data_IF_772813155603
#
_entry.id   IF_772813155603
#
_cell.length_a   1.000
_cell.length_b   1.000
_cell.length_c   1.000
_cell.angle_alpha   90.00
_cell.angle_beta   90.00
_cell.angle_gamma   90.00
#
_symmetry.space_group_name_H-M   'P 1'
#
loop_
_entity.id
_entity.type
_entity.pdbx_description
1 polymer ?
#
# COMPACT_ATOMS: atom_id res chain seq x y z
N UNK A 1 4.62 11.50 -32.27
CA UNK A 1 4.84 10.37 -30.97
C UNK A 1 4.33 11.09 -29.82
N UNK A 2 3.76 12.08 -29.79
CA UNK A 2 2.98 13.11 -28.90
C UNK A 2 1.39 13.43 -28.57
N UNK A 3 0.81 12.49 -29.40
CA UNK A 3 -0.86 12.54 -29.41
C UNK A 3 -1.29 11.43 -29.03
N UNK A 4 -0.45 10.62 -29.00
CA UNK A 4 -1.62 8.99 -27.65
C UNK A 4 -1.47 9.66 -26.36
N UNK A 5 -0.40 10.67 -25.78
CA UNK A 5 -0.63 10.03 -24.57
C UNK A 5 -1.75 11.26 -23.78
N UNK A 6 -2.08 12.24 -24.56
CA UNK A 6 -3.03 12.51 -24.00
C UNK A 6 -4.91 12.22 -23.83
N UNK A 7 -5.26 10.72 -25.37
CA UNK A 7 -6.47 10.19 -25.68
C UNK A 7 -6.17 9.06 -24.33
N UNK A 8 -5.42 8.52 -23.46
CA UNK A 8 -5.06 7.84 -22.94
C UNK A 8 -5.24 7.78 -21.41
N UNK A 9 -5.19 9.62 -21.07
CA UNK A 9 -5.42 9.88 -19.72
C UNK A 9 -7.49 9.69 -19.66
N UNK A 10 -7.73 10.12 -20.40
CA UNK A 10 -9.31 10.56 -20.39
C UNK A 10 -9.60 8.82 -19.96
N UNK A 11 -9.28 7.84 -21.37
CA UNK A 11 -9.65 6.90 -21.44
C UNK A 11 -9.51 6.17 -20.05
N UNK A 12 -8.95 6.33 -19.43
CA UNK A 12 -7.99 5.72 -17.89
C UNK A 12 -9.49 6.19 -16.98
N UNK A 13 -9.55 7.50 -16.54
CA UNK A 13 -10.70 8.18 -16.23
C UNK A 13 -11.91 7.53 -16.47
N UNK A 14 -12.13 7.02 -18.07
CA UNK A 14 -13.45 6.98 -17.94
C UNK A 14 -13.73 5.48 -17.71
N UNK A 15 -12.92 4.20 -17.93
CA UNK A 15 -12.48 3.25 -17.69
C UNK A 15 -12.85 3.15 -15.99
N UNK A 16 -12.52 4.26 -15.24
CA UNK A 16 -12.43 3.72 -13.34
C UNK A 16 -13.88 4.70 -12.89
N UNK A 17 -14.31 5.48 -13.82
CA UNK A 17 -15.80 5.93 -13.84
C UNK A 17 -16.88 4.74 -13.81
N UNK A 18 -16.55 3.82 -15.20
CA UNK A 18 -17.80 2.78 -15.33
C UNK A 18 -17.41 1.98 -14.56
N UNK A 19 -16.15 1.44 -13.92
CA UNK A 19 -15.91 0.14 -12.57
C UNK A 19 -16.49 1.49 -11.58
N UNK A 20 -16.57 2.27 -10.73
CA UNK A 20 -17.60 3.10 -10.00
C UNK A 20 -18.48 2.57 -10.17
N UNK A 21 -19.63 2.53 -11.49
CA UNK A 21 -21.08 2.46 -11.00
C UNK A 21 -20.97 0.88 -11.34
N UNK A 22 -20.21 0.16 -12.47
CA UNK A 22 -20.62 -1.12 -12.17
C UNK A 22 -20.63 -1.95 -11.48
N UNK A 23 -19.35 -1.92 -10.23
CA UNK A 23 -18.85 -2.50 -9.13
C UNK A 23 -18.94 -2.00 -8.21
N UNK A 24 -19.04 -0.57 -7.86
CA UNK A 24 -18.86 0.07 -6.76
C UNK A 24 -20.56 0.39 -6.42
N UNK A 25 -20.99 0.43 -6.80
CA UNK A 25 -22.68 1.29 -7.23
C UNK A 25 -22.89 2.72 -6.87
N UNK A 26 -22.22 3.62 -7.26
CA UNK A 26 -22.14 4.45 -7.79
C UNK A 26 -23.25 5.57 -8.35
N UNK A 27 -23.58 6.29 -8.31
CA UNK A 27 -24.86 6.66 -8.97
C UNK A 27 -23.81 7.74 -10.31
N UNK A 28 -23.86 8.07 -11.38
CA UNK A 28 -23.26 8.60 -12.23
C UNK A 28 -23.21 10.41 -12.19
N UNK A 29 -24.54 10.24 -11.41
CA UNK A 29 -25.34 11.55 -10.74
C UNK A 29 -24.40 12.23 -9.36
N UNK A 30 -24.16 11.42 -8.57
CA UNK A 30 -23.00 12.02 -7.94
C UNK A 30 -21.46 11.37 -7.93
N UNK A 31 -20.89 11.67 -9.15
CA UNK A 31 -20.00 11.84 -10.01
C UNK A 31 -20.09 13.19 -11.18
N UNK A 32 -18.04 13.68 -11.14
CA UNK A 32 -18.17 14.65 -11.77
C UNK A 32 -16.98 14.50 -12.40
N UNK A 33 -16.34 14.49 -14.11
CA UNK A 33 -14.85 14.98 -14.06
C UNK A 33 -14.63 16.49 -14.02
N UNK A 34 -13.12 16.23 -13.93
CA UNK A 34 -12.45 17.34 -14.38
C UNK A 34 -12.84 18.43 -13.42
N UNK A 35 -13.08 18.51 -12.02
CA UNK A 35 -13.58 19.07 -10.94
C UNK A 35 -12.39 20.15 -10.49
N UNK A 36 -12.65 21.70 -10.68
CA UNK A 36 -11.56 22.44 -9.89
C UNK A 36 -11.84 22.24 -8.19
N UNK A 37 -10.71 21.41 -7.36
CA UNK A 37 -10.82 21.74 -6.28
C UNK A 37 -9.83 22.82 -5.75
N UNK A 38 -9.06 23.20 -6.64
CA UNK A 38 -8.36 24.36 -5.80
C UNK A 38 -8.18 25.22 -6.89
N UNK A 39 -7.10 26.72 -7.12
CA UNK A 39 -7.17 27.30 -8.55
C UNK A 39 -5.64 26.68 -9.25
N UNK A 40 -5.56 25.70 -8.45
CA UNK A 40 -3.89 25.01 -9.26
C UNK A 40 -4.28 23.61 -8.96
N UNK A 41 -5.53 22.72 -8.81
CA UNK A 41 -5.66 21.39 -8.62
C UNK A 41 -7.07 21.20 -9.22
N UNK A 42 -7.15 19.82 -10.08
CA UNK A 42 -8.24 19.33 -10.12
C UNK A 42 -8.34 18.28 -10.28
N UNK A 43 -9.20 17.68 -9.58
CA UNK A 43 -9.65 16.78 -9.30
C UNK A 43 -10.19 15.78 -10.77
N UNK A 44 -9.88 14.61 -11.23
CA UNK A 44 -9.97 13.83 -12.65
C UNK A 44 -11.65 13.34 -12.78
N UNK A 45 -11.65 12.68 -11.54
CA UNK A 45 -13.00 12.17 -10.96
C UNK A 45 -13.49 12.94 -9.56
N UNK A 46 -14.29 13.53 -9.60
CA UNK A 46 -14.86 14.02 -7.87
C UNK A 46 -16.37 13.51 -7.27
N UNK A 47 -16.57 12.34 -6.10
CA UNK A 47 -17.27 12.06 -6.07
C UNK A 47 -17.98 12.57 -4.78
N UNK A 48 -19.39 12.56 -4.54
CA UNK A 48 -19.68 13.25 -3.45
C UNK A 48 -20.45 12.22 -2.92
N UNK A 49 -20.70 12.51 -1.73
CA UNK A 49 -21.89 11.37 -0.50
C UNK A 49 -23.02 10.66 -1.76
N UNK A 50 -23.71 11.58 -2.00
CA UNK A 50 -25.00 11.62 -2.62
C UNK A 50 -25.29 12.74 -3.80
N UNK A 51 -26.40 12.10 -4.81
CA UNK A 51 -26.65 13.55 -5.75
C UNK A 51 -26.77 14.72 -5.04
N UNK A 52 -27.89 14.49 -4.04
CA UNK A 52 -28.04 16.15 -3.63
C UNK A 52 -27.05 16.84 -3.14
N UNK A 53 -25.88 16.26 -2.38
CA UNK A 53 -24.72 16.83 -2.11
C UNK A 53 -24.04 17.18 -3.24
N UNK A 54 -23.61 16.85 -4.24
CA UNK A 54 -23.31 17.13 -5.24
C UNK A 54 -23.85 18.71 -5.39
N UNK A 55 -25.83 18.80 -5.63
CA UNK A 55 -25.95 20.24 -5.95
C UNK A 55 -25.48 21.07 -5.18
N UNK A 56 -25.53 20.86 -3.97
CA UNK A 56 -24.93 21.84 -3.19
C UNK A 56 -23.78 22.93 -3.90
N UNK A 57 -23.34 22.49 -4.92
CA UNK A 57 -22.21 23.09 -5.59
C UNK A 57 -20.41 23.48 -4.41
N UNK A 58 -20.86 23.03 -3.19
CA UNK A 58 -19.68 23.51 -2.24
C UNK A 58 -18.47 22.57 -2.89
N UNK A 59 -17.10 22.98 -2.85
CA UNK A 59 -16.15 21.93 -3.24
C UNK A 59 -15.79 21.24 -1.66
N UNK A 60 -16.06 21.64 -0.88
CA UNK A 60 -16.22 21.27 0.54
C UNK A 60 -17.07 19.95 0.42
N UNK A 61 -17.74 19.44 -0.33
CA UNK A 61 -18.81 18.75 -0.34
C UNK A 61 -18.53 17.44 -0.72
N UNK A 62 -17.32 17.37 -1.86
CA UNK A 62 -16.52 16.41 -2.52
C UNK A 62 -16.03 15.27 -0.99
N UNK A 63 -16.45 14.40 -1.40
CA UNK A 63 -16.00 13.34 -0.47
C UNK A 63 -15.13 12.13 -0.74
N UNK A 64 -14.75 11.68 -2.11
CA UNK A 64 -13.88 11.21 -2.58
C UNK A 64 -12.98 12.12 -4.05
N UNK A 65 -11.81 12.13 -4.08
CA UNK A 65 -10.94 12.60 -5.04
C UNK A 65 -10.29 11.76 -5.41
N UNK A 66 -10.41 11.57 -7.14
CA UNK A 66 -9.30 10.89 -7.86
C UNK A 66 -8.89 11.21 -8.81
N UNK A 67 -7.74 10.67 -8.45
CA UNK A 67 -6.01 11.39 -9.14
C UNK A 67 -5.76 11.08 -10.47
N UNK A 68 -6.02 10.66 -11.52
CA UNK A 68 -5.54 9.52 -12.74
C UNK A 68 -4.22 10.02 -13.68
N UNK A 69 -3.33 9.23 -13.73
CA UNK A 69 -2.28 9.12 -14.73
C UNK A 69 -1.66 8.55 -15.32
N UNK A 70 -0.91 8.70 -16.80
CA UNK A 70 -0.76 7.63 -17.58
C UNK A 70 0.67 7.03 -17.23
N UNK A 71 1.43 7.38 -16.31
CA UNK A 71 2.63 6.64 -15.91
C UNK A 71 2.38 5.41 -15.36
N UNK A 72 3.66 4.71 -15.53
CA UNK A 72 3.85 3.66 -15.02
C UNK A 72 4.98 3.29 -13.94
N UNK A 73 4.55 4.11 -13.51
CA UNK A 73 5.61 4.25 -11.86
C UNK A 73 4.94 3.98 -10.62
N UNK A 74 5.08 3.18 -10.07
CA UNK A 74 5.04 2.89 -8.10
C UNK A 74 3.95 4.37 -7.66
N UNK A 75 2.70 4.00 -7.40
CA UNK A 75 2.46 5.24 -7.11
C UNK A 75 2.59 5.83 -5.39
N UNK A 76 3.03 6.74 -5.68
CA UNK A 76 3.36 7.36 -4.02
C UNK A 76 2.45 8.40 -3.68
N UNK A 77 2.10 8.72 -2.25
CA UNK A 77 1.22 9.94 -2.10
C UNK A 77 1.73 10.88 -2.97
N UNK A 78 3.05 11.38 -2.79
CA UNK A 78 3.51 12.35 -3.34
C UNK A 78 3.66 13.03 -4.83
N UNK A 79 3.83 11.48 -5.51
CA UNK A 79 3.39 11.50 -6.99
C UNK A 79 2.21 12.47 -7.41
N UNK A 80 1.55 12.44 -6.74
CA UNK A 80 0.23 13.28 -7.32
C UNK A 80 -0.15 14.34 -5.79
N UNK A 81 1.37 15.05 -5.37
CA UNK A 81 1.03 15.96 -4.45
C UNK A 81 -0.33 17.15 -4.24
N UNK A 82 -0.44 17.99 -5.19
CA UNK A 82 -1.48 18.56 -5.69
C UNK A 82 -2.77 18.14 -4.80
N UNK A 83 -3.12 16.96 -5.78
CA UNK A 83 -4.48 16.34 -4.99
C UNK A 83 -4.37 15.74 -3.95
N UNK A 84 -3.23 15.12 -3.49
CA UNK A 84 -3.35 14.60 -2.22
C UNK A 84 -3.22 16.04 -1.22
N UNK A 85 -2.56 16.67 -1.45
CA UNK A 85 -2.84 17.94 -0.43
C UNK A 85 -4.57 18.54 -0.26
N UNK A 86 -4.56 18.52 -1.43
CA UNK A 86 -6.30 19.04 -1.61
C UNK A 86 -7.21 18.55 -1.02
N UNK A 87 -7.06 17.12 -1.47
CA UNK A 87 -7.74 16.09 -0.56
C UNK A 87 -7.82 16.06 1.34
N UNK A 88 -6.56 16.51 1.62
CA UNK A 88 -6.68 16.49 3.09
C UNK A 88 -6.97 18.28 3.82
N UNK A 89 -6.76 18.90 2.66
CA UNK A 89 -7.23 20.76 3.05
C UNK A 89 -8.41 20.58 3.18
N UNK A 90 -9.27 20.15 1.95
CA UNK A 90 -11.03 20.17 1.94
C UNK A 90 -11.54 19.23 2.76
N UNK A 91 -10.96 18.22 3.99
CA UNK A 91 -11.32 17.54 4.34
C UNK A 91 -12.38 16.36 4.18
N UNK A 92 -11.57 16.10 2.76
CA UNK A 92 -12.40 14.67 1.92
C UNK A 92 -12.20 13.84 3.27
N UNK A 93 -12.61 12.67 2.57
CA UNK A 93 -12.52 11.22 3.76
C UNK A 93 -11.91 10.33 2.70
N UNK A 94 -11.79 10.56 1.47
CA UNK A 94 -10.44 9.35 0.32
C UNK A 94 -10.06 10.17 -0.89
N UNK A 95 -8.71 9.39 -1.20
CA UNK A 95 -8.01 10.21 -1.79
C UNK A 95 -7.87 9.03 -2.45
N UNK A 96 -7.52 8.82 -4.01
CA UNK A 96 -7.48 7.75 -4.38
C UNK A 96 -6.42 8.48 -6.09
N UNK A 97 -5.26 7.38 -5.98
CA UNK A 97 -4.25 7.85 -7.33
C UNK A 97 -4.61 6.45 -7.98
N UNK A 98 -4.53 6.55 -9.53
CA UNK A 98 -4.94 5.83 -10.40
C UNK A 98 -4.05 6.21 -11.28
N UNK A 99 -3.34 5.01 -12.24
CA UNK A 99 -2.67 4.83 -12.76
C UNK A 99 -2.56 3.51 -13.92
N UNK A 100 -1.81 3.12 -15.00
CA UNK A 100 -2.28 2.59 -15.72
C UNK A 100 -1.44 1.23 -14.96
N UNK A 101 -0.78 1.12 -13.89
CA UNK A 101 -0.31 -0.10 -13.16
C UNK A 101 -0.98 -0.52 -11.79
N UNK A 102 -2.03 0.36 -11.59
CA UNK A 102 -2.45 0.46 -10.20
C UNK A 102 -3.63 1.37 -9.66
N UNK A 103 -3.69 1.00 -8.69
CA UNK A 103 -4.93 1.99 -7.79
C UNK A 103 -4.77 1.87 -6.46
N UNK A 104 -4.18 3.39 -5.75
CA UNK A 104 -4.29 3.47 -4.34
C UNK A 104 -5.68 4.34 -4.08
N UNK A 105 -5.83 3.52 -2.51
CA UNK A 105 -6.64 4.34 -1.75
C UNK A 105 -6.78 5.09 -0.78
N UNK A 106 -6.37 5.86 0.24
CA UNK A 106 -5.97 6.36 0.97
C UNK A 106 -7.39 6.94 1.53
N UNK A 107 -7.51 6.50 2.91
CA UNK A 107 -8.48 6.93 3.62
C UNK A 107 -8.27 7.96 4.89
N UNK A 108 -8.70 9.16 4.91
CA UNK A 108 -8.26 10.22 5.78
C UNK A 108 -9.30 10.19 7.08
N UNK A 109 -8.49 9.71 7.92
CA UNK A 109 -9.32 9.70 9.45
C UNK A 109 -9.34 11.09 9.94
N UNK A 110 -10.42 12.11 9.77
CA UNK A 110 -10.81 13.15 10.10
C UNK A 110 -10.88 12.86 11.67
N UNK A 111 -11.24 11.88 11.91
CA UNK A 111 -11.13 11.90 14.26
C UNK A 111 -9.88 11.90 14.52
N UNK A 112 -8.92 10.86 14.19
CA UNK A 112 -7.50 10.90 14.65
C UNK A 112 -6.98 12.24 14.91
N UNK A 113 -6.01 12.53 15.93
CA UNK A 113 -5.42 13.72 16.14
C UNK A 113 -4.33 12.56 16.77
N UNK A 114 -2.93 13.05 16.37
CA UNK A 114 -3.16 13.62 14.94
C UNK A 114 -3.65 13.36 13.69
N UNK A 115 -4.28 14.06 12.62
CA UNK A 115 -4.44 13.59 11.60
C UNK A 115 -4.36 12.07 10.84
N UNK A 116 -4.59 11.27 10.97
CA UNK A 116 -4.07 10.10 9.79
C UNK A 116 -4.78 10.00 8.30
N UNK A 117 -3.51 9.38 7.95
CA UNK A 117 -4.14 8.67 6.29
C UNK A 117 -3.20 7.16 6.40
N UNK A 118 -4.23 6.67 5.90
CA UNK A 118 -3.83 4.81 5.70
C UNK A 118 -4.20 4.67 4.54
N UNK A 119 -3.68 4.14 3.83
CA UNK A 119 -3.98 2.80 2.40
C UNK A 119 -4.32 1.88 2.91
N UNK A 120 -5.51 1.69 2.12
CA UNK A 120 -6.57 0.66 2.39
C UNK A 120 -7.05 0.09 1.40
N UNK A 121 -7.03 -1.38 1.19
CA UNK A 121 -6.59 -2.08 0.28
C UNK A 121 -8.03 -2.34 -0.56
N UNK A 122 -9.15 -1.83 -0.08
CA UNK A 122 -10.25 -1.56 -1.39
C UNK A 122 -10.92 0.03 -1.25
N UNK A 123 -12.12 -0.10 -2.37
CA UNK A 123 -12.44 1.13 -1.99
C UNK A 123 -14.08 1.07 -1.71
N UNK A 124 -15.02 2.38 -1.67
CA UNK A 124 -15.30 1.86 -0.44
C UNK A 124 -16.55 2.02 -1.75
N UNK A 125 -18.00 1.13 -1.48
CA UNK A 125 -19.07 1.39 -2.40
C UNK A 125 -19.48 2.31 -1.80
N UNK A 126 -20.86 2.79 -2.59
CA UNK A 126 -21.79 3.87 -2.38
C UNK A 126 -22.45 3.85 -1.13
N UNK A 127 -23.05 2.35 -0.71
CA UNK A 127 -23.98 1.79 0.40
C UNK A 127 -23.18 2.42 1.55
N UNK A 128 -21.32 1.88 1.61
CA UNK A 128 -20.31 1.95 2.92
C UNK A 128 -20.30 3.69 3.11
N UNK A 129 -20.73 4.64 2.28
CA UNK A 129 -20.45 6.18 2.61
C UNK A 129 -21.85 6.74 3.05
N UNK A 130 -22.86 6.43 2.56
CA UNK A 130 -24.09 7.09 3.17
C UNK A 130 -24.19 7.42 4.42
N UNK A 131 -23.58 6.86 5.16
CA UNK A 131 -23.53 6.91 6.68
C UNK A 131 -22.33 7.26 7.05
N UNK A 132 -22.05 7.67 8.43
CA UNK A 132 -20.57 7.69 8.89
C UNK A 132 -20.50 6.20 9.59
N UNK A 133 -21.47 5.74 10.08
CA UNK A 133 -21.53 4.33 10.84
C UNK A 133 -21.29 3.12 9.44
N UNK A 134 -21.92 3.47 8.64
CA UNK A 134 -21.51 2.43 7.39
C UNK A 134 -20.12 2.17 6.96
N UNK A 135 -19.09 3.73 6.90
CA UNK A 135 -17.56 4.06 6.78
C UNK A 135 -16.74 3.55 7.85
N UNK A 136 -17.31 3.48 8.83
CA UNK A 136 -17.01 2.90 9.64
C UNK A 136 -16.78 1.61 9.78
N UNK A 137 -17.91 1.21 9.88
CA UNK A 137 -17.81 -0.15 9.27
C UNK A 137 -17.09 -0.92 8.50
N UNK A 138 -17.45 -0.39 7.29
CA UNK A 138 -16.56 -0.73 5.90
C UNK A 138 -14.54 -0.48 6.37
N UNK A 139 -14.53 0.72 6.96
CA UNK A 139 -12.79 0.43 7.00
C UNK A 139 -12.28 -0.26 8.31
N UNK A 140 -13.22 -0.64 9.03
CA UNK A 140 -12.36 -1.26 10.36
C UNK A 140 -13.39 -2.92 9.34
N UNK A 141 -13.80 -3.32 8.86
CA UNK A 141 -13.75 -4.73 8.12
C UNK A 141 -12.51 -4.95 6.97
N UNK A 142 -12.15 -3.59 6.25
CA UNK A 142 -10.89 -3.61 5.60
C UNK A 142 -9.66 -3.55 6.40
N UNK A 143 -9.39 -2.74 7.70
CA UNK A 143 -8.34 -3.23 8.29
C UNK A 143 -8.31 -4.79 8.87
N UNK A 144 -9.17 -5.65 9.48
CA UNK A 144 -9.55 -6.66 9.90
C UNK A 144 -8.79 -7.53 8.95
N UNK A 145 -9.27 -7.74 7.44
CA UNK A 145 -9.27 -8.38 5.96
C UNK A 145 -8.00 -8.24 6.38
N UNK A 146 -6.73 -7.10 6.37
CA UNK A 146 -5.65 -6.79 6.11
C UNK A 146 -4.96 -7.01 7.23
N UNK A 147 -5.14 -7.34 7.98
CA UNK A 147 -4.64 -8.07 9.27
C UNK A 147 -4.60 -9.23 9.32
N UNK A 148 -5.57 -10.30 8.98
CA UNK A 148 -5.66 -11.81 9.26
C UNK A 148 -4.97 -12.09 7.87
N UNK A 149 -4.62 -11.45 6.91
CA UNK A 149 -4.18 -11.96 5.57
C UNK A 149 -2.53 -11.45 6.19
N UNK A 150 -2.15 -10.76 7.00
CA UNK A 150 -0.82 -10.35 6.71
C UNK A 150 -0.57 -10.98 7.90
N UNK A 151 -1.18 -11.80 8.79
CA UNK A 151 -0.94 -12.92 9.94
C UNK A 151 -0.63 -14.12 9.19
N UNK A 152 -1.31 -14.23 8.59
CA UNK A 152 -1.64 -15.81 7.76
C UNK A 152 -0.16 -15.82 7.25
N UNK A 153 -0.09 -14.99 6.27
CA UNK A 153 1.78 -14.68 5.55
C UNK A 153 2.61 -15.25 6.52
N UNK A 154 2.59 -14.45 7.64
CA UNK A 154 3.99 -14.58 8.35
C UNK A 154 3.86 -16.05 8.93
N UNK A 155 2.54 -16.46 9.44
CA UNK A 155 2.52 -17.71 9.46
C UNK A 155 2.96 -19.08 8.51
N UNK A 156 3.30 -18.59 7.23
CA UNK A 156 3.35 -19.34 6.44
C UNK A 156 4.93 -19.39 6.34
N UNK A 157 5.34 -17.92 6.38
CA UNK A 157 6.73 -17.33 5.92
C UNK A 157 7.45 -18.44 7.38
N UNK A 158 6.90 -18.21 8.80
CA UNK A 158 7.55 -19.29 9.77
C UNK A 158 7.54 -20.86 9.58
N UNK A 159 6.51 -21.03 9.03
CA UNK A 159 6.67 -22.56 8.97
C UNK A 159 7.44 -22.87 7.79
N UNK A 160 7.57 -22.43 6.59
CA UNK A 160 8.82 -22.61 5.11
C UNK A 160 10.04 -22.25 6.07
N UNK A 161 10.72 -21.70 7.00
CA UNK A 161 11.92 -21.06 7.88
C UNK A 161 12.22 -22.68 8.75
N UNK A 162 10.96 -23.18 9.74
CA UNK A 162 10.96 -24.18 10.04
C UNK A 162 11.34 -25.18 9.94
N UNK A 163 10.26 -25.54 8.86
CA UNK A 163 10.89 -26.95 7.82
C UNK A 163 11.91 -27.04 7.15
N UNK A 164 12.48 -25.87 6.22
CA UNK A 164 13.93 -26.21 5.35
C UNK A 164 14.70 -26.09 6.08
N UNK A 165 15.22 -24.89 7.24
CA UNK A 165 16.21 -24.20 7.79
C UNK A 165 16.26 -24.76 8.99
N UNK A 166 15.40 -25.95 9.59
CA UNK A 166 15.44 -26.11 11.13
C UNK A 166 15.25 -25.56 12.21
N UNK A 167 15.52 -23.91 12.25
CA UNK A 167 15.74 -23.44 12.93
C UNK A 167 14.26 -23.08 14.57
N UNK A 168 14.23 -22.89 15.70
CA UNK A 168 14.11 -22.82 16.75
C UNK A 168 12.87 -21.56 16.56
N UNK A 169 11.46 -21.62 16.85
CA UNK A 169 10.21 -20.97 16.70
C UNK A 169 10.84 -19.34 17.42
N UNK A 170 11.95 -19.25 17.94
CA UNK A 170 12.43 -17.77 18.16
C UNK A 170 13.20 -17.20 16.78
N UNK A 171 14.35 -17.70 16.73
CA UNK A 171 15.11 -18.04 15.65
C UNK A 171 14.63 -18.02 13.99
N UNK A 172 13.56 -18.43 13.69
CA UNK A 172 12.90 -17.95 12.91
C UNK A 172 11.61 -17.01 12.37
N UNK A 173 11.71 -16.64 13.63
CA UNK A 173 10.70 -14.98 13.63
C UNK A 173 11.99 -13.90 13.61
N UNK A 174 12.89 -14.24 13.63
CA UNK A 174 14.03 -13.29 14.45
C UNK A 174 14.67 -13.14 12.48
N UNK A 175 14.77 -14.46 11.89
CA UNK A 175 15.04 -14.34 10.54
C UNK A 175 14.03 -13.79 9.54
N UNK A 176 12.64 -14.23 9.84
CA UNK A 176 11.32 -13.59 9.05
C UNK A 176 11.45 -11.92 9.38
N UNK A 177 12.03 -11.11 10.63
CA UNK A 177 12.05 -9.76 10.67
C UNK A 177 12.73 -9.30 10.05
N UNK A 178 13.87 -9.74 10.16
CA UNK A 178 15.14 -9.16 9.18
C UNK A 178 14.59 -9.27 7.71
N UNK A 179 14.03 -10.34 6.87
CA UNK A 179 13.46 -10.28 5.18
C UNK A 179 12.73 -9.09 5.20
N UNK A 180 11.60 -8.92 6.51
CA UNK A 180 10.83 -7.72 6.21
C UNK A 180 11.28 -6.92 6.19
N UNK A 181 12.27 -6.51 6.79
CA UNK A 181 13.23 -4.84 6.49
C UNK A 181 13.50 -5.06 5.37
N UNK A 182 14.44 -5.97 5.08
CA UNK A 182 14.72 -6.05 3.23
C UNK A 182 14.38 -5.67 2.53
N UNK A 183 12.83 -6.32 2.50
CA UNK A 183 11.71 -5.84 1.68
C UNK A 183 11.12 -4.68 1.78
N UNK A 184 10.81 -4.31 3.12
CA UNK A 184 10.61 -2.87 3.32
C UNK A 184 11.50 -1.43 2.88
N UNK A 185 12.65 -1.54 2.85
CA UNK A 185 13.74 -0.64 2.08
C UNK A 185 14.12 -1.38 0.79
N UNK A 186 13.63 -2.18 0.03
CA UNK A 186 13.48 -2.10 -1.09
C UNK A 186 12.66 -1.38 -1.90
N UNK A 187 11.24 -1.83 -1.35
CA UNK A 187 9.75 -1.05 -1.68
C UNK A 187 9.90 0.36 -1.72
N UNK A 188 10.60 1.06 -0.16
CA UNK A 188 10.29 2.08 -0.39
C UNK A 188 11.57 3.09 -1.40
N UNK A 189 12.27 2.20 -1.67
CA UNK A 189 13.30 3.07 -2.72
C UNK A 189 13.09 2.45 -4.11
N UNK A 190 12.19 1.45 -4.71
CA UNK A 190 11.71 1.35 -5.90
C UNK A 190 10.91 2.20 -6.53
N UNK A 191 10.98 2.52 -7.68
CA UNK A 191 10.11 3.86 -8.40
C UNK A 191 9.47 2.70 -9.27
N UNK A 192 10.04 1.70 -9.58
CA UNK A 192 9.52 0.49 -10.85
C UNK A 192 8.25 -0.21 -10.31
N UNK A 193 8.79 -0.93 -9.88
CA UNK A 193 8.60 -2.44 -9.06
C UNK A 193 7.63 -1.94 -7.78
N UNK A 194 6.45 -2.47 -7.57
CA UNK A 194 5.54 -2.20 -6.79
C UNK A 194 6.02 -2.87 -5.08
N UNK A 195 6.35 -4.10 -5.43
CA UNK A 195 6.54 -5.43 -5.01
C UNK A 195 8.25 -6.22 -4.87
N UNK A 196 8.91 -6.32 -3.80
CA UNK A 196 10.61 -7.17 -4.03
C UNK A 196 10.07 -8.70 -4.13
N UNK A 197 9.71 -8.91 -5.51
CA UNK A 197 9.47 -10.14 -5.47
C UNK A 197 10.77 -11.47 -5.87
N UNK A 198 10.39 -12.33 -5.93
CA UNK A 198 11.28 -13.35 -6.33
C UNK A 198 12.04 -13.39 -7.43
N UNK A 199 11.40 -13.16 -8.63
CA UNK A 199 12.19 -12.82 -10.01
C UNK A 199 12.86 -11.33 -10.01
N UNK A 200 12.34 -10.33 -9.10
CA UNK A 200 13.26 -9.33 -9.48
C UNK A 200 14.51 -9.49 -8.62
N UNK A 201 14.33 -10.33 -7.27
CA UNK A 201 16.09 -11.15 -6.49
C UNK A 201 16.60 -11.55 -7.52
N UNK A 202 16.13 -12.58 -7.85
CA UNK A 202 17.17 -13.51 -8.99
C UNK A 202 17.35 -12.47 -10.11
N UNK A 203 17.33 -11.82 -10.41
CA UNK A 203 17.99 -10.70 -11.83
C UNK A 203 18.69 -9.99 -11.40
N UNK A 204 18.71 -9.24 -9.62
CA UNK A 204 19.75 -8.23 -9.15
C UNK A 204 20.99 -9.23 -8.92
N UNK A 205 20.56 -10.25 -7.79
CA UNK A 205 21.47 -11.28 -7.80
C UNK A 205 22.47 -12.32 -8.92
N UNK A 206 21.90 -12.31 -9.72
CA UNK A 206 22.44 -12.46 -10.85
C UNK A 206 23.77 -11.40 -11.49
N UNK A 207 23.21 -10.13 -11.12
CA UNK A 207 24.18 -8.79 -11.14
C UNK A 207 25.01 -8.44 -10.07
N UNK A 208 24.81 -8.62 -9.59
CA UNK A 208 25.37 -8.42 -7.83
C UNK A 208 27.08 -9.40 -8.60
N UNK A 209 28.08 -8.43 -8.06
CA UNK A 209 29.38 -8.90 -8.11
C UNK A 209 30.05 -8.79 -6.86
N UNK A 210 29.55 -8.57 -5.65
CA UNK A 210 30.34 -8.68 -4.32
C UNK A 210 30.65 -10.05 -3.56
N UNK A 211 31.59 -9.62 -2.76
CA UNK A 211 32.46 -11.53 -2.47
C UNK A 211 31.48 -11.67 -1.33
N UNK A 212 30.64 -11.14 -0.39
CA UNK A 212 29.39 -11.60 0.32
C UNK A 212 27.97 -12.33 -0.71
N UNK A 213 27.49 -13.03 -0.03
CA UNK A 213 26.48 -13.65 -0.09
C UNK A 213 25.35 -12.86 -0.22
N UNK A 214 24.34 -12.35 -1.20
CA UNK A 214 23.85 -11.07 -1.73
C UNK A 214 22.74 -10.66 -0.59
N UNK A 215 22.03 -12.31 -0.63
CA UNK A 215 20.77 -11.79 0.92
C UNK A 215 21.70 -10.95 2.01
N UNK A 216 23.45 -11.63 2.46
CA UNK A 216 23.62 -11.02 3.72
C UNK A 216 23.87 -9.42 2.84
N UNK A 217 24.71 -9.26 1.65
CA UNK A 217 24.56 -7.98 1.27
C UNK A 217 23.06 -6.87 1.63
N UNK A 218 22.02 -7.92 0.98
CA UNK A 218 20.87 -7.00 1.29
C UNK A 218 20.63 -6.55 3.08
N UNK A 219 20.95 -7.52 3.72
CA UNK A 219 20.65 -7.15 4.87
C UNK A 219 21.84 -6.52 5.36
N UNK A 220 22.95 -6.12 4.85
CA UNK A 220 23.96 -5.27 5.47
C UNK A 220 23.40 -3.77 4.90
N UNK A 221 22.76 -3.68 4.40
CA UNK A 221 22.15 -2.62 3.78
C UNK A 221 21.64 -1.88 4.82
N UNK A 222 20.00 -2.92 5.14
CA UNK A 222 19.36 -2.50 6.64
C UNK A 222 19.77 -2.24 7.64
N UNK A 223 20.94 -3.11 8.11
CA UNK A 223 21.88 -2.65 9.46
C UNK A 223 22.03 -1.10 8.83
N UNK A 224 22.79 -1.08 8.12
CA UNK A 224 23.44 0.27 7.55
C UNK A 224 22.48 1.83 7.53
N UNK A 225 21.35 1.58 6.86
CA UNK A 225 20.18 2.65 6.97
C UNK A 225 19.65 2.60 8.47
N UNK A 226 19.42 1.58 9.06
CA UNK A 226 18.39 1.71 10.55
C UNK A 226 19.30 1.63 11.63
N UNK A 227 21.27 2.08 11.20
CA UNK A 227 22.03 2.38 12.49
C UNK A 227 21.33 3.02 14.10
N UNK A 228 20.80 3.70 13.34
CA UNK A 228 20.69 5.12 14.51
C UNK A 228 19.29 4.43 15.29
N UNK A 229 18.84 3.89 14.90
CA UNK A 229 17.47 2.83 15.69
C UNK A 229 17.72 1.74 16.25
N UNK A 230 19.05 1.13 15.98
CA UNK A 230 19.60 0.33 17.09
C UNK A 230 18.59 -1.22 16.98
N UNK A 231 18.13 -1.45 15.99
CA UNK A 231 17.39 -2.68 15.67
C UNK A 231 18.21 -3.64 15.18
N UNK A 232 19.01 -3.59 14.75
CA UNK A 232 19.91 -4.85 14.75
C UNK A 232 21.43 -4.28 14.56
N UNK A 233 22.09 -5.70 15.60
CA UNK A 233 23.56 -5.56 15.71
C UNK A 233 24.28 -5.74 15.10
N UNK A 234 25.76 -5.14 14.84
CA UNK A 234 26.78 -4.85 13.68
C UNK A 234 27.01 -6.29 13.46
N UNK A 235 27.31 -7.50 14.22
CA UNK A 235 27.32 -8.86 13.81
C UNK A 235 26.02 -9.81 13.61
N UNK A 236 24.55 -9.19 13.80
CA UNK A 236 23.54 -9.99 13.18
C UNK A 236 24.32 -10.29 11.76
N UNK A 237 23.59 -11.34 11.80
CA UNK A 237 23.63 -12.27 9.81
C UNK A 237 22.34 -13.16 9.94
N UNK A 238 22.06 -12.84 8.63
CA UNK A 238 21.33 -13.58 7.93
C UNK A 238 21.29 -15.64 7.82
N UNK A 239 20.56 -16.17 8.21
CA UNK A 239 20.79 -17.70 8.94
C UNK A 239 20.32 -18.89 7.95
N UNK A 240 19.01 -18.26 6.95
CA UNK A 240 18.58 -19.12 6.36
C UNK A 240 19.48 -19.54 4.83
N UNK A 241 18.57 -20.01 4.17
CA UNK A 241 19.27 -20.50 2.88
C UNK A 241 18.27 -19.82 1.49
N UNK A 242 19.09 -19.27 0.55
CA UNK A 242 18.64 -19.18 -0.12
C UNK A 242 17.44 -19.28 -0.99
N UNK A 243 17.06 -21.00 -0.91
CA UNK A 243 15.88 -21.28 -1.01
C UNK A 243 14.68 -20.92 0.05
N UNK A 244 14.88 -21.08 1.42
CA UNK A 244 13.78 -20.45 2.35
C UNK A 244 14.09 -18.98 1.94
N UNK A 245 14.54 -18.34 1.70
CA UNK A 245 14.48 -16.80 1.29
C UNK A 245 13.59 -16.27 -0.11
N UNK A 246 13.78 -17.51 -1.29
CA UNK A 246 13.10 -17.13 -2.21
C UNK A 246 11.71 -17.90 -1.96
N UNK A 247 11.21 -18.36 -1.41
CA UNK A 247 10.15 -19.24 -1.14
C UNK A 247 9.56 -18.03 -0.40
N UNK A 248 9.95 -17.44 0.98
CA UNK A 248 9.41 -16.28 1.63
C UNK A 248 8.78 -15.07 0.54
N UNK A 249 9.60 -14.66 -0.30
CA UNK A 249 9.44 -13.51 -0.60
C UNK A 249 8.35 -14.04 -1.98
N UNK A 250 8.02 -14.55 -1.94
CA UNK A 250 7.03 -15.72 -3.25
C UNK A 250 5.47 -15.72 -2.17
N UNK A 251 5.61 -15.94 -0.82
CA UNK A 251 4.20 -15.94 0.20
C UNK A 251 4.24 -14.32 0.56
N UNK A 252 5.27 -13.48 0.35
CA UNK A 252 5.04 -12.15 0.59
C UNK A 252 4.69 -11.27 -0.50
N UNK A 253 5.08 -11.89 -1.98
CA UNK A 253 4.52 -11.33 -2.71
C UNK A 253 3.19 -10.20 -2.71
N UNK A 254 2.12 -11.06 -2.56
CA UNK A 254 0.90 -10.34 -2.58
C UNK A 254 0.65 -9.06 -0.97
N UNK A 255 1.72 -8.80 -0.57
CA UNK A 255 1.75 -7.38 0.65
C UNK A 255 2.82 -6.86 0.08
N UNK A 256 2.28 -5.09 0.11
CA UNK A 256 3.03 -4.62 -0.16
C UNK A 256 3.14 -3.95 1.53
N UNK A 257 4.53 -3.95 1.69
CA UNK A 257 4.85 -3.76 3.31
C UNK A 257 5.40 -2.00 3.56
N UNK A 258 5.79 -1.38 2.43
CA UNK A 258 6.25 -0.27 2.66
C UNK A 258 4.75 0.81 3.17
N UNK A 259 3.68 0.98 2.10
CA UNK A 259 2.47 1.70 2.37
C UNK A 259 1.03 0.73 2.81
N UNK A 260 1.65 -0.21 3.58
CA UNK A 260 0.80 -0.80 5.02
C UNK A 260 1.35 0.16 6.10
N UNK A 261 -0.48 0.08 6.69
CA UNK A 261 -0.19 1.40 7.58
C UNK A 261 0.62 0.12 8.82
N UNK A 262 1.29 1.06 10.18
CA UNK A 262 2.38 0.49 10.74
C UNK A 262 1.22 -0.01 11.94
N UNK A 263 -0.19 0.64 12.36
CA UNK A 263 -0.71 -0.26 12.79
C UNK A 263 -0.92 -1.44 12.35
N UNK A 264 -1.32 -2.43 11.92
CA UNK A 264 -1.67 -3.78 10.79
C UNK A 264 -0.69 -4.12 11.19
N UNK A 265 0.93 -4.04 10.77
CA UNK A 265 2.17 -4.69 10.47
C UNK A 265 2.28 -4.51 12.32
N UNK A 266 1.85 -3.68 13.37
CA UNK A 266 2.36 -3.67 15.01
C UNK A 266 1.93 -4.91 15.17
N UNK A 267 -0.14 -4.33 15.03
CA UNK A 267 -0.84 -5.84 15.74
C UNK A 267 -0.51 -6.92 14.92
N UNK A 268 -0.24 -7.21 13.53
CA UNK A 268 0.20 -8.48 12.95
C UNK A 268 1.38 -9.30 13.70
N UNK A 269 2.12 -8.66 13.71
CA UNK A 269 3.24 -9.26 14.83
C UNK A 269 3.25 -9.20 16.02
N UNK A 270 2.68 -8.45 17.31
CA UNK A 270 2.32 -8.89 18.29
C UNK A 270 1.31 -10.47 18.15
N UNK A 271 0.43 -10.55 17.35
CA UNK A 271 -0.55 -11.40 17.60
C UNK A 271 0.04 -12.83 17.10
N UNK A 272 1.20 -12.51 15.67
CA UNK A 272 2.27 -14.51 15.49
C UNK A 272 3.27 -13.93 16.69
N UNK A 273 3.88 -13.03 17.06
CA UNK A 273 4.54 -13.28 18.40
C UNK A 273 3.97 -14.34 19.67
N UNK A 274 2.50 -13.54 20.00
CA UNK A 274 1.99 -14.70 20.89
C UNK A 274 1.06 -15.76 20.62
N UNK A 275 1.03 -16.40 19.37
CA UNK A 275 0.97 -18.03 19.51
C UNK A 275 2.23 -18.38 19.01
N UNK A 276 3.37 -17.91 18.45
CA UNK A 276 4.16 -18.70 18.46
C UNK A 276 4.92 -19.15 19.59
N UNK A 277 4.84 -18.18 20.41
CA UNK A 277 5.59 -18.36 21.92
C UNK A 277 4.76 -18.85 23.01
N UNK A 278 3.60 -19.50 22.65
CA UNK A 278 2.59 -20.12 23.87
C UNK A 278 2.17 -21.18 23.28
#
# INVERSE_FOLDING_TARGET
>A
MRTDINHSKQQLADAFFQRLVDSYGYLPEQMEYNVAVSPTSVADIAIWRSPDDKKSGLTPDIYVLVACKTEHIKIKAEDYFEQYKQAVLNDMAFYVAHNLKETKVFYIDRNARPLKIERISDFPTASDIVSDQNLTSFVNKVRGYSKDKFLKTLTRCHNIIRNVDKLSPEAAFDEISKILFIKMLYERDAKEELVYSKDKFIKDELSYNGEIDYIQHLFNEVKETYSTDGLFDSEDKIRIRRESFLLILEELSSVELYDTSDDIKGIAFELFLGKTFR
#
